data_IF_352187033337
#
_entry.id   IF_352187033337
#
_cell.length_a   1.000
_cell.length_b   1.000
_cell.length_c   1.000
_cell.angle_alpha   90.00
_cell.angle_beta   90.00
_cell.angle_gamma   90.00
#
_symmetry.space_group_name_H-M   'P 1'
#
loop_
_entity.id
_entity.type
_entity.pdbx_description
1 polymer ?
#
# COMPACT_ATOMS: atom_id res chain seq x y z
N UNK A 1 13.62 -41.25 19.56
CA UNK A 1 13.85 -40.40 17.81
C UNK A 1 12.55 -39.75 18.36
N UNK A 2 12.64 -38.63 18.92
CA UNK A 2 11.22 -37.32 18.93
C UNK A 2 11.11 -37.10 17.77
N UNK A 3 10.01 -37.04 16.90
CA UNK A 3 9.14 -36.46 16.18
C UNK A 3 9.05 -35.17 16.55
N UNK A 4 10.05 -33.93 15.68
CA UNK A 4 9.84 -32.53 16.11
C UNK A 4 8.68 -32.41 14.71
N UNK A 5 7.64 -31.90 15.22
CA UNK A 5 6.67 -31.75 15.11
C UNK A 5 6.42 -30.52 14.68
N UNK A 6 6.94 -30.22 13.49
CA UNK A 6 6.70 -29.19 13.06
C UNK A 6 5.88 -28.43 12.79
N UNK A 7 5.84 -27.26 13.70
CA UNK A 7 4.48 -26.26 13.61
C UNK A 7 4.21 -25.44 12.19
N UNK A 8 2.86 -25.95 12.45
CA UNK A 8 2.70 -25.40 10.71
C UNK A 8 1.93 -24.09 11.44
N UNK A 9 2.29 -22.89 10.39
CA UNK A 9 2.16 -21.73 10.98
C UNK A 9 0.51 -21.83 9.98
N UNK A 10 -0.73 -20.97 10.70
CA UNK A 10 -1.60 -20.75 10.39
C UNK A 10 -2.12 -19.33 9.84
N UNK A 11 -2.23 -18.65 9.10
CA UNK A 11 -2.71 -17.68 8.21
C UNK A 11 -4.25 -17.57 7.81
N UNK A 12 -5.44 -16.11 8.21
CA UNK A 12 -6.01 -16.19 7.65
C UNK A 12 -6.37 -14.93 6.94
N UNK A 13 -7.24 -14.72 5.72
CA UNK A 13 -7.16 -13.22 5.27
C UNK A 13 -9.01 -12.98 5.18
N UNK A 14 -9.11 -12.20 5.50
CA UNK A 14 -9.96 -11.49 5.97
C UNK A 14 -10.57 -10.65 4.73
N UNK A 15 -11.11 -10.84 3.62
CA UNK A 15 -11.31 -10.01 2.56
C UNK A 15 -12.53 -9.13 2.68
N UNK A 16 -12.17 -7.97 2.07
CA UNK A 16 -13.49 -6.90 2.60
C UNK A 16 -13.54 -6.93 1.04
N UNK A 17 -14.76 -5.86 0.79
CA UNK A 17 -15.41 -6.27 -0.52
C UNK A 17 -14.60 -4.98 -1.15
N UNK A 18 -14.74 -5.24 -2.67
CA UNK A 18 -13.57 -4.68 -3.29
C UNK A 18 -12.29 -4.46 -3.23
N UNK A 19 -11.57 -5.60 -2.79
CA UNK A 19 -9.98 -6.01 -2.26
C UNK A 19 -9.53 -5.82 -3.46
N UNK A 20 -8.31 -5.65 -3.29
CA UNK A 20 -7.35 -5.97 -4.65
C UNK A 20 -6.95 -7.40 -4.89
N UNK A 21 -7.76 -7.93 -6.18
CA UNK A 21 -7.10 -9.44 -6.20
C UNK A 21 -5.45 -9.75 -6.26
N UNK A 22 -4.91 -8.77 -6.88
CA UNK A 22 -3.87 -8.74 -7.11
C UNK A 22 -2.80 -8.66 -5.68
N UNK A 23 -2.95 -7.67 -4.51
CA UNK A 23 -2.71 -7.91 -3.62
C UNK A 23 -3.05 -9.52 -2.72
N UNK A 24 -3.93 -9.77 -3.10
CA UNK A 24 -4.30 -11.21 -2.26
C UNK A 24 -3.50 -12.39 -2.56
N UNK A 25 -3.99 -12.66 -3.69
CA UNK A 25 -2.84 -13.60 -4.89
C UNK A 25 -1.54 -13.65 -4.57
N UNK A 26 -0.91 -12.29 -4.82
CA UNK A 26 0.34 -12.28 -3.81
C UNK A 26 0.88 -12.21 -2.63
N UNK A 27 -0.08 -12.74 -1.99
CA UNK A 27 0.03 -12.97 -0.90
C UNK A 27 -0.29 -14.90 -0.03
N UNK A 28 -1.27 -15.08 -1.09
CA UNK A 28 -1.35 -16.76 -0.70
C UNK A 28 -0.68 -17.63 -1.26
N UNK A 29 -0.25 -17.31 -2.47
CA UNK A 29 0.47 -18.05 -3.59
C UNK A 29 1.83 -18.58 -3.15
N UNK A 30 2.92 -17.60 -2.52
CA UNK A 30 3.95 -18.43 -1.89
C UNK A 30 3.29 -18.93 -1.06
N UNK A 31 2.34 -19.13 0.30
CA UNK A 31 2.72 -19.87 0.98
C UNK A 31 2.11 -21.22 0.66
N UNK A 32 1.24 -21.62 -0.31
CA UNK A 32 1.30 -22.96 -1.56
C UNK A 32 2.45 -23.05 -1.97
N UNK A 33 2.78 -22.13 -2.50
CA UNK A 33 4.35 -22.91 -3.27
C UNK A 33 5.39 -23.11 -2.17
N UNK A 34 5.62 -22.27 -1.28
CA UNK A 34 6.05 -23.32 -0.01
C UNK A 34 6.07 -24.64 0.30
N UNK A 35 4.97 -24.62 0.60
CA UNK A 35 4.20 -26.52 1.25
C UNK A 35 4.37 -27.04 -0.12
N UNK A 36 4.29 -27.00 -1.20
CA UNK A 36 4.52 -27.49 -2.78
C UNK A 36 6.09 -28.04 -2.67
N UNK A 37 6.96 -26.68 -2.59
CA UNK A 37 8.33 -27.23 -2.35
C UNK A 37 9.15 -28.17 -1.77
N UNK A 38 8.40 -28.19 -0.21
CA UNK A 38 8.94 -28.91 0.97
C UNK A 38 8.47 -29.70 0.75
N UNK A 39 7.24 -30.37 0.04
CA UNK A 39 6.57 -31.65 -0.20
C UNK A 39 6.31 -31.64 1.72
N UNK A 40 5.83 -30.65 2.26
CA UNK A 40 4.89 -30.55 3.56
C UNK A 40 3.96 -29.24 3.46
N UNK A 41 3.35 -29.68 4.51
CA UNK A 41 2.45 -28.60 4.95
C UNK A 41 3.06 -27.74 5.92
N UNK A 42 4.25 -26.66 5.39
CA UNK A 42 4.32 -25.67 6.41
C UNK A 42 3.70 -24.23 6.33
N UNK A 43 2.60 -24.30 5.90
CA UNK A 43 1.32 -23.53 5.95
C UNK A 43 -0.08 -24.14 5.66
N UNK A 44 -1.25 -23.68 7.04
CA UNK A 44 -2.64 -23.67 6.50
C UNK A 44 -2.87 -21.77 6.24
N UNK A 45 -3.99 -21.94 5.68
CA UNK A 45 -4.60 -20.61 5.44
C UNK A 45 -6.14 -20.94 5.26
N UNK A 46 -6.99 -20.22 5.20
CA UNK A 46 -8.09 -19.91 5.31
C UNK A 46 -8.77 -18.42 4.89
N UNK A 47 -9.68 -18.07 4.30
CA UNK A 47 -10.36 -17.08 3.44
C UNK A 47 -11.70 -16.98 4.39
N UNK A 48 -11.63 -15.51 4.84
CA UNK A 48 -12.67 -15.32 5.82
C UNK A 48 -13.59 -13.97 4.76
N UNK A 49 -14.48 -13.88 5.35
CA UNK A 49 -15.67 -12.44 4.78
C UNK A 49 -16.21 -12.02 6.50
N UNK A 50 -16.68 -11.04 6.45
CA UNK A 50 -17.65 -9.99 7.05
C UNK A 50 -18.51 -11.19 7.73
N UNK A 51 -19.73 -11.88 6.83
CA UNK A 51 -20.63 -12.52 7.36
C UNK A 51 -20.73 -13.32 6.30
N UNK A 52 -19.46 -14.65 5.86
CA UNK A 52 -19.42 -16.06 5.44
C UNK A 52 -20.11 -15.74 4.01
N UNK A 53 -20.44 -14.79 3.45
CA UNK A 53 -20.99 -14.82 1.85
C UNK A 53 -19.58 -14.29 0.68
N UNK A 54 -19.86 -14.48 -0.69
CA UNK A 54 -19.13 -14.54 -1.44
C UNK A 54 -18.65 -12.87 -1.74
N UNK A 55 -17.40 -12.81 -1.28
CA UNK A 55 -16.42 -10.83 -1.59
C UNK A 55 -16.31 -10.86 -2.90
N UNK A 56 -16.57 -9.73 -3.64
CA UNK A 56 -16.27 -9.64 -4.83
C UNK A 56 -14.76 -8.43 -4.76
N UNK A 57 -14.16 -8.76 -5.56
CA UNK A 57 -12.91 -7.96 -5.63
C UNK A 57 -12.60 -7.20 -6.29
N UNK A 58 -12.10 -5.79 -6.39
CA UNK A 58 -11.88 -4.53 -7.20
C UNK A 58 -12.04 -4.92 -8.94
N UNK A 59 -11.90 -6.16 -9.12
CA UNK A 59 -12.17 -6.79 -10.77
C UNK A 59 -13.38 -7.45 -11.14
N UNK A 60 -13.62 -7.02 -10.07
CA UNK A 60 -15.04 -8.20 -10.64
C UNK A 60 -15.35 -9.38 -10.27
N UNK A 61 -14.59 -9.80 -10.06
CA UNK A 61 -14.18 -11.65 -9.21
C UNK A 61 -14.74 -11.62 -8.28
N UNK A 62 -15.31 -12.91 -7.70
CA UNK A 62 -15.76 -12.88 -6.31
C UNK A 62 -14.86 -14.28 -5.93
N UNK A 63 -15.14 -14.45 -4.59
CA UNK A 63 -14.35 -15.44 -4.08
C UNK A 63 -15.38 -15.93 -2.82
N UNK A 64 -15.77 -17.06 -2.87
CA UNK A 64 -16.36 -17.73 -1.52
C UNK A 64 -15.26 -17.79 -0.43
N UNK A 65 -15.32 -17.73 0.34
CA UNK A 65 -14.90 -17.35 1.84
C UNK A 65 -14.76 -19.50 2.11
N UNK A 66 -14.31 -19.42 3.27
CA UNK A 66 -14.28 -20.84 4.09
C UNK A 66 -14.92 -20.50 5.22
N UNK A 67 -15.31 -19.36 5.55
CA UNK A 67 -16.28 -19.11 6.72
C UNK A 67 -16.16 -17.74 7.00
N UNK A 68 -17.55 -17.29 7.87
CA UNK A 68 -17.21 -15.90 8.41
C UNK A 68 -15.70 -15.50 9.27
N UNK A 69 -15.71 -14.62 10.35
CA UNK A 69 -14.92 -14.07 10.75
C UNK A 69 -15.83 -15.05 12.28
N UNK A 70 -15.02 -15.20 12.68
CA UNK A 70 -15.72 -15.57 14.39
C UNK A 70 -14.72 -15.30 15.69
N UNK A 71 -15.19 -14.69 16.90
CA UNK A 71 -14.55 -14.27 18.26
C UNK A 71 -13.44 -15.48 18.36
N UNK A 72 -13.41 -16.40 17.68
CA UNK A 72 -12.36 -17.93 18.52
C UNK A 72 -11.56 -18.67 17.69
N UNK A 73 -11.29 -17.39 16.54
CA UNK A 73 -10.22 -17.40 15.35
C UNK A 73 -9.16 -18.10 15.35
N UNK A 74 -8.61 -19.48 15.68
CA UNK A 74 -7.53 -19.73 15.82
C UNK A 74 -6.48 -19.59 14.68
N UNK A 75 -5.69 -18.71 14.39
CA UNK A 75 -4.66 -18.51 13.49
C UNK A 75 -3.38 -17.48 14.56
N UNK A 76 -2.50 -17.60 13.73
CA UNK A 76 -0.81 -16.74 13.81
C UNK A 76 -1.13 -15.43 13.69
N UNK A 77 -1.17 -15.39 11.71
CA UNK A 77 -1.51 -14.01 11.76
C UNK A 77 -2.66 -13.85 10.62
N UNK A 78 -3.85 -12.88 11.00
CA UNK A 78 -4.98 -12.18 9.89
C UNK A 78 -4.34 -11.29 9.13
N UNK A 79 -4.52 -11.64 8.06
CA UNK A 79 -4.22 -10.35 7.28
C UNK A 79 -5.82 -10.05 6.95
N UNK A 80 -5.87 -8.89 6.78
CA UNK A 80 -6.97 -7.57 6.36
C UNK A 80 -6.67 -7.19 4.86
N UNK A 81 -7.72 -7.57 4.15
CA UNK A 81 -7.10 -7.58 1.98
C UNK A 81 -8.10 -6.42 1.52
N UNK A 82 -7.82 -5.53 1.76
CA UNK A 82 -8.44 -4.10 1.08
C UNK A 82 -8.39 -3.85 -0.29
N UNK A 83 -9.06 -2.72 -0.89
CA UNK A 83 -8.79 -2.56 -2.34
C UNK A 83 -9.25 -0.76 -2.15
N UNK A 84 -10.33 -0.54 -2.94
CA UNK A 84 -11.09 0.52 -3.58
C UNK A 84 -11.95 0.74 -1.90
N UNK A 85 -12.41 1.57 -1.81
CA UNK A 85 -13.53 2.69 -1.05
C UNK A 85 -13.63 2.00 0.25
N UNK A 86 -12.27 2.13 0.64
CA UNK A 86 -12.20 1.27 2.07
C UNK A 86 -12.93 1.55 3.08
N UNK A 87 -12.77 2.77 3.09
CA UNK A 87 -12.86 3.38 4.44
C UNK A 87 -14.69 3.38 4.62
N UNK A 88 -15.73 3.36 3.52
CA UNK A 88 -17.00 2.87 3.32
C UNK A 88 -16.96 1.78 4.12
N UNK A 89 -16.54 0.72 4.08
CA UNK A 89 -16.07 -0.50 4.11
C UNK A 89 -15.93 -0.84 5.98
N UNK A 90 -15.41 0.33 6.37
CA UNK A 90 -15.36 0.16 7.73
C UNK A 90 -16.18 -0.16 8.98
N UNK A 91 -16.61 -0.57 9.98
CA UNK A 91 -17.63 -0.82 11.00
C UNK A 91 -17.04 -0.88 12.11
N UNK A 92 -17.80 -0.82 12.92
CA UNK A 92 -18.06 -0.83 14.39
C UNK A 92 -17.28 -2.47 14.94
N UNK A 93 -17.89 -3.28 14.22
CA UNK A 93 -17.56 -4.98 14.68
C UNK A 93 -16.19 -5.45 14.07
N UNK A 94 -16.19 -5.06 12.63
CA UNK A 94 -14.84 -5.32 12.57
C UNK A 94 -13.60 -4.99 13.34
N UNK A 95 -13.66 -3.45 13.15
CA UNK A 95 -12.65 -2.55 14.44
C UNK A 95 -12.78 -3.30 15.96
N UNK A 96 -13.76 -4.26 16.61
CA UNK A 96 -14.30 -4.92 17.71
C UNK A 96 -13.54 -5.87 17.35
N UNK A 97 -13.68 -6.66 16.46
CA UNK A 97 -12.85 -8.07 16.00
C UNK A 97 -11.44 -7.60 15.83
N UNK A 98 -11.12 -7.02 15.50
CA UNK A 98 -9.62 -7.18 14.89
C UNK A 98 -8.40 -6.30 16.51
N UNK A 99 -9.29 -5.43 17.17
CA UNK A 99 -8.78 -5.30 18.35
C UNK A 99 -8.53 -6.10 19.39
N UNK A 100 -9.82 -7.42 19.15
CA UNK A 100 -9.93 -8.69 20.04
C UNK A 100 -8.99 -9.58 19.67
N UNK A 101 -8.60 -9.94 18.50
CA UNK A 101 -7.27 -10.82 18.21
C UNK A 101 -6.05 -10.33 18.47
N UNK A 102 -6.18 -9.10 18.25
CA UNK A 102 -4.82 -8.54 18.88
C UNK A 102 -4.18 -8.31 20.42
N UNK A 103 -5.28 -8.29 21.14
CA UNK A 103 -5.45 -8.46 22.60
C UNK A 103 -4.92 -9.82 23.05
N UNK A 104 -5.42 -10.72 22.01
CA UNK A 104 -5.05 -12.37 22.28
C UNK A 104 -3.68 -12.62 21.69
N UNK A 105 -2.97 -11.64 21.31
CA UNK A 105 -1.62 -11.74 20.70
C UNK A 105 -1.41 -12.69 19.68
N UNK A 106 -2.59 -12.36 18.32
CA UNK A 106 -2.26 -12.82 17.31
C UNK A 106 -1.75 -11.51 16.08
N UNK A 107 -0.56 -11.80 15.76
CA UNK A 107 -0.13 -11.10 15.03
C UNK A 107 -1.52 -10.38 13.68
N UNK A 108 -1.30 -9.24 13.12
CA UNK A 108 -2.38 -8.79 12.70
C UNK A 108 -1.79 -8.12 11.37
N UNK A 109 -1.94 -8.04 10.22
CA UNK A 109 -1.55 -7.53 9.26
C UNK A 109 -2.72 -6.96 8.14
N UNK A 110 -2.22 -6.49 7.21
CA UNK A 110 -2.91 -5.18 6.48
C UNK A 110 -2.57 -5.59 4.86
N UNK A 111 -3.14 -5.76 3.90
CA UNK A 111 -2.42 -5.61 2.36
C UNK A 111 -3.19 -4.51 1.58
N UNK A 112 -2.68 -3.45 1.01
CA UNK A 112 -2.97 -2.55 0.40
C UNK A 112 -3.46 -1.26 0.73
N UNK A 113 -4.85 -1.44 0.87
CA UNK A 113 -5.59 0.28 1.06
C UNK A 113 -6.08 -0.64 2.96
N UNK A 114 -6.07 -1.70 2.88
CA UNK A 114 -6.69 -2.40 4.61
C UNK A 114 -5.62 -1.57 5.84
N UNK A 115 -4.36 -1.28 5.77
CA UNK A 115 -3.96 -0.21 6.37
C UNK A 115 -4.82 0.92 6.92
N UNK A 116 -5.54 1.18 6.62
CA UNK A 116 -6.48 2.20 6.66
C UNK A 116 -7.13 1.37 8.05
N UNK A 117 -7.96 0.58 7.82
CA UNK A 117 -8.42 -0.25 9.00
C UNK A 117 -8.11 -0.49 10.39
N UNK A 118 -6.67 -1.12 10.05
CA UNK A 118 -5.85 -1.39 11.14
C UNK A 118 -5.65 0.24 11.60
N UNK A 119 -5.59 1.22 11.26
CA UNK A 119 -5.08 2.43 11.93
C UNK A 119 -7.01 3.19 12.82
N UNK A 120 -7.51 3.10 11.95
CA UNK A 120 -9.28 3.14 12.33
C UNK A 120 -9.37 2.41 13.52
N UNK A 121 -8.88 0.94 13.84
CA UNK A 121 -9.07 -0.06 14.75
C UNK A 121 -7.94 0.33 16.08
N UNK A 122 -6.65 1.67 15.96
CA UNK A 122 -5.79 1.60 16.46
C UNK A 122 -4.58 1.02 16.89
N UNK A 123 -4.75 0.27 15.87
CA UNK A 123 -3.41 -1.02 15.71
C UNK A 123 -1.93 -0.84 15.19
N UNK A 124 -2.04 0.64 14.68
CA UNK A 124 -0.75 1.07 14.43
C UNK A 124 -0.06 2.05 14.99
N UNK A 125 -0.64 2.47 16.49
CA UNK A 125 0.13 3.70 17.30
C UNK A 125 1.21 3.08 17.90
N UNK A 126 2.27 3.74 17.43
CA UNK A 126 3.75 3.55 17.37
C UNK A 126 4.77 2.08 16.85
N UNK A 127 3.70 1.94 15.74
CA UNK A 127 4.15 1.29 14.57
C UNK A 127 4.38 1.94 13.57
N UNK A 128 5.78 1.38 12.73
CA UNK A 128 6.00 1.69 11.24
C UNK A 128 4.77 1.21 10.52
N UNK A 129 4.46 1.61 9.17
CA UNK A 129 3.21 1.33 8.77
C UNK A 129 3.39 1.67 7.00
N UNK A 130 2.76 0.96 6.01
CA UNK A 130 2.96 1.58 4.81
C UNK A 130 1.36 1.32 4.59
N UNK A 131 0.89 2.24 3.24
CA UNK A 131 -0.58 1.95 2.77
C UNK A 131 0.40 2.39 1.20
N UNK A 132 -1.17 1.49 0.45
CA UNK A 132 -0.56 2.32 -1.12
C UNK A 132 -0.68 3.31 -1.32
N UNK A 133 0.25 4.04 -2.27
CA UNK A 133 1.14 5.16 -2.38
C UNK A 133 -0.03 6.17 -2.75
N UNK A 134 -1.55 5.83 -3.83
CA UNK A 134 -2.50 6.62 -4.01
C UNK A 134 -3.36 7.50 -2.68
N UNK A 135 -2.72 5.92 -1.51
CA UNK A 135 -4.02 6.68 -0.30
C UNK A 135 -2.70 7.36 0.74
N UNK A 136 -1.45 7.42 0.66
CA UNK A 136 -0.75 7.58 1.57
C UNK A 136 -0.94 8.86 1.85
N UNK A 137 -0.79 10.30 1.07
CA UNK A 137 -1.30 11.41 1.78
C UNK A 137 -2.93 11.27 2.75
N UNK A 138 -3.94 10.77 2.34
CA UNK A 138 -4.70 10.87 2.87
C UNK A 138 -4.98 10.13 4.09
N UNK A 139 -4.14 9.02 4.27
CA UNK A 139 -4.25 8.92 5.70
C UNK A 139 -3.27 9.06 6.70
N UNK A 140 -2.18 9.64 6.38
CA UNK A 140 -1.34 11.02 7.20
C UNK A 140 -2.24 12.49 7.40
N UNK A 141 -3.06 12.49 6.56
CA UNK A 141 -3.55 13.59 7.02
C UNK A 141 -4.95 13.20 8.27
N UNK A 142 -5.47 12.27 8.23
CA UNK A 142 -6.20 11.65 8.84
C UNK A 142 -5.67 11.23 10.26
N UNK A 143 -4.13 10.91 10.12
CA UNK A 143 -3.61 9.81 11.47
C UNK A 143 -2.33 10.91 11.59
N UNK A 144 -1.86 11.97 11.83
CA UNK A 144 -0.73 12.59 11.85
C UNK A 144 0.25 12.32 13.15
N UNK A 145 0.15 11.33 13.77
CA UNK A 145 0.47 10.83 14.94
C UNK A 145 1.07 9.12 14.45
N UNK A 146 0.74 8.55 13.14
CA UNK A 146 1.04 7.31 12.51
C UNK A 146 2.82 7.82 12.14
N UNK A 147 3.52 6.97 12.64
CA UNK A 147 4.12 6.61 11.60
C UNK A 147 4.18 6.10 10.14
N UNK A 148 3.84 6.38 8.99
CA UNK A 148 3.25 6.03 7.54
C UNK A 148 4.63 6.40 6.99
N UNK A 149 5.22 4.91 6.23
CA UNK A 149 6.35 5.01 5.63
C UNK A 149 5.83 5.14 4.24
N UNK A 150 6.62 5.20 2.90
CA UNK A 150 6.53 5.15 1.89
C UNK A 150 6.82 3.54 1.02
N UNK A 151 7.17 2.71 2.40
CA UNK A 151 8.29 1.81 1.54
C UNK A 151 7.02 0.35 1.08
N UNK A 152 7.49 -0.62 0.07
CA UNK A 152 6.89 -1.25 -0.17
C UNK A 152 5.81 -2.66 0.82
N UNK A 153 6.66 -2.50 2.22
CA UNK A 153 5.73 -3.11 3.37
C UNK A 153 6.74 -3.01 4.59
N UNK A 154 5.96 -2.90 5.36
CA UNK A 154 6.29 -2.91 6.80
C UNK A 154 6.47 -4.24 7.75
N UNK A 155 7.27 -4.46 8.39
CA UNK A 155 7.36 -5.90 9.76
C UNK A 155 7.77 -5.05 11.19
N UNK A 156 6.56 -4.58 11.47
CA UNK A 156 7.20 -4.08 12.66
C UNK A 156 6.32 -4.50 13.78
N UNK A 157 7.42 -5.90 14.83
CA UNK A 157 6.67 -6.95 15.16
C UNK A 157 5.79 -7.76 15.20
N UNK A 158 4.63 -7.60 15.78
CA UNK A 158 3.32 -8.11 15.38
C UNK A 158 2.19 -7.47 14.35
N UNK A 159 2.82 -6.83 13.46
CA UNK A 159 2.22 -5.83 12.72
C UNK A 159 3.06 -5.76 11.05
N UNK A 160 2.27 -6.18 10.43
CA UNK A 160 2.38 -6.21 8.80
C UNK A 160 1.74 -5.74 8.22
N UNK A 161 2.03 -4.91 7.10
CA UNK A 161 1.83 -3.93 6.44
C UNK A 161 2.49 -3.89 5.20
N UNK A 162 1.05 -4.05 3.80
CA UNK A 162 2.11 -4.19 2.64
C UNK A 162 1.24 -2.91 1.64
N UNK A 163 2.05 -1.89 0.85
CA UNK A 163 1.09 -1.26 -0.13
C UNK A 163 0.75 -1.74 -1.28
N UNK A 164 0.37 -3.24 -1.17
CA UNK A 164 -0.70 -4.01 -1.87
C UNK A 164 0.43 -4.15 -3.81
N UNK A 165 -0.78 -4.54 -4.38
CA UNK A 165 -0.03 -5.44 -5.65
C UNK A 165 0.90 -6.52 -5.71
N UNK A 166 1.76 -6.53 -6.14
CA UNK A 166 3.01 -7.21 -6.00
C UNK A 166 3.80 -7.37 -4.67
N UNK A 167 4.00 -6.00 -3.93
CA UNK A 167 4.60 -5.96 -2.80
C UNK A 167 3.94 -6.74 -1.66
N UNK A 168 2.86 -7.24 -2.06
CA UNK A 168 2.32 -8.60 -0.77
C UNK A 168 3.01 -9.94 -1.19
N UNK A 169 3.50 -10.22 -2.19
CA UNK A 169 4.62 -11.03 -2.20
C UNK A 169 5.68 -11.13 -1.94
N UNK A 170 6.25 -10.12 -1.82
CA UNK A 170 7.61 -9.54 -1.30
C UNK A 170 7.56 -9.53 0.55
N UNK A 171 6.45 -9.27 0.87
CA UNK A 171 6.19 -9.35 2.10
C UNK A 171 6.13 -10.65 2.45
N UNK A 172 5.58 -11.68 1.88
CA UNK A 172 5.34 -13.06 2.36
C UNK A 172 6.62 -13.43 2.20
N UNK A 173 7.40 -13.38 1.08
CA UNK A 173 9.02 -14.27 0.91
C UNK A 173 9.40 -13.51 2.35
N UNK A 174 9.69 -12.13 2.45
CA UNK A 174 10.13 -11.68 3.64
C UNK A 174 9.77 -12.56 5.12
N UNK A 175 8.50 -12.94 5.34
CA UNK A 175 7.85 -13.49 6.04
C UNK A 175 8.57 -15.31 6.10
N UNK A 176 8.69 -15.56 5.58
CA UNK A 176 8.76 -17.32 4.97
C UNK A 176 10.38 -17.66 5.08
N UNK A 177 11.65 -15.77 4.68
CA UNK A 177 12.68 -16.27 5.09
C UNK A 177 13.38 -15.95 6.52
N UNK A 178 12.14 -15.42 7.59
CA UNK A 178 12.54 -15.33 9.02
C UNK A 178 11.52 -16.98 9.72
N UNK A 179 10.62 -17.50 8.94
CA UNK A 179 10.53 -18.52 9.35
C UNK A 179 11.11 -19.91 8.95
N UNK A 180 11.54 -20.31 7.79
CA UNK A 180 12.12 -21.25 6.90
C UNK A 180 13.35 -21.09 6.59
N UNK A 181 14.21 -19.74 6.15
CA UNK A 181 15.29 -19.62 5.72
C UNK A 181 15.50 -18.92 4.63
N UNK A 182 16.30 -18.61 4.34
CA UNK A 182 16.33 -17.72 2.55
C UNK A 182 16.33 -18.61 0.93
N UNK A 183 16.33 -20.09 1.21
CA UNK A 183 16.59 -20.65 0.57
C UNK A 183 15.57 -21.52 -0.32
N UNK A 184 14.84 -21.79 1.01
CA UNK A 184 13.07 -21.84 0.35
C UNK A 184 12.71 -20.47 -0.13
N UNK A 185 12.71 -19.27 0.35
CA UNK A 185 11.60 -18.28 -0.19
C UNK A 185 12.73 -17.99 -2.03
N UNK A 186 14.00 -18.30 -1.69
CA UNK A 186 14.61 -17.90 -3.36
C UNK A 186 13.98 -19.25 -4.62
N UNK A 187 13.69 -20.07 -4.06
CA UNK A 187 13.43 -21.21 -4.86
C UNK A 187 11.77 -21.28 -5.19
N UNK A 188 10.73 -20.14 -4.21
CA UNK A 188 9.50 -20.21 -4.52
C UNK A 188 9.60 -18.45 -5.30
N UNK A 189 10.83 -17.99 -5.19
CA UNK A 189 10.85 -16.41 -6.18
C UNK A 189 11.24 -17.22 -7.64
N UNK A 190 11.41 -18.55 -7.66
CA UNK A 190 11.78 -18.73 -9.13
C UNK A 190 10.56 -19.32 -9.70
N UNK A 191 10.33 -20.78 -8.68
CA UNK A 191 8.88 -20.61 -9.31
C UNK A 191 7.47 -19.79 -9.99
N UNK A 192 7.61 -19.04 -8.82
CA UNK A 192 6.71 -17.32 -9.48
C UNK A 192 7.11 -16.16 -10.47
N UNK A 193 8.21 -17.01 -10.86
CA UNK A 193 9.19 -15.77 -12.12
C UNK A 193 9.20 -14.85 -11.31
N UNK A 194 9.58 -14.26 -10.53
CA UNK A 194 9.89 -13.35 -10.01
C UNK A 194 10.92 -13.08 -9.76
N UNK A 195 11.74 -12.09 -10.44
CA UNK A 195 13.04 -12.05 -10.78
C UNK A 195 13.84 -11.53 -9.61
N UNK A 196 13.40 -10.87 -8.47
CA UNK A 196 14.42 -10.69 -7.44
C UNK A 196 13.81 -10.19 -6.30
N UNK A 197 13.58 -11.12 -4.95
CA UNK A 197 12.69 -10.41 -4.05
C UNK A 197 13.19 -8.88 -3.65
N UNK A 198 12.03 -8.20 -3.41
CA UNK A 198 12.68 -6.78 -3.15
C UNK A 198 12.51 -6.21 -1.78
N UNK A 199 13.32 -5.76 -1.37
CA UNK A 199 13.66 -4.65 0.14
C UNK A 199 12.11 -3.93 0.44
N UNK A 200 12.14 -3.98 2.03
CA UNK A 200 10.78 -3.41 2.12
C UNK A 200 10.64 -1.59 1.97
N UNK A 201 12.42 -0.80 1.62
CA UNK A 201 12.74 0.35 1.22
C UNK A 201 13.10 0.31 -0.42
N UNK A 202 12.28 -0.66 -1.07
CA UNK A 202 12.53 -0.20 -2.85
C UNK A 202 10.60 0.48 -2.44
N UNK A 203 10.73 1.43 -4.15
CA UNK A 203 9.62 2.21 -4.08
C UNK A 203 8.84 1.98 -4.79
N UNK A 204 7.38 2.35 -4.18
CA UNK A 204 6.40 1.82 -4.51
C UNK A 204 6.24 2.35 -5.82
N UNK A 205 6.69 2.87 -6.22
CA UNK A 205 5.95 3.75 -7.75
C UNK A 205 7.21 3.52 -8.61
N UNK A 206 7.35 3.40 -9.58
CA UNK A 206 8.31 3.69 -10.69
C UNK A 206 8.90 4.46 -10.45
N UNK A 207 10.07 4.69 -10.79
CA UNK A 207 11.11 6.08 -11.27
C UNK A 207 10.32 7.32 -11.85
N UNK A 208 10.80 8.40 -11.77
CA UNK A 208 10.39 9.63 -12.36
C UNK A 208 10.88 9.29 -13.73
N UNK A 209 12.02 9.16 -13.94
CA UNK A 209 12.29 8.63 -15.88
C UNK A 209 11.80 7.48 -16.40
N UNK A 210 11.05 6.38 -15.60
CA UNK A 210 10.35 5.52 -16.07
C UNK A 210 8.47 6.14 -16.45
N UNK A 211 8.23 6.55 -15.35
CA UNK A 211 6.69 7.32 -15.49
C UNK A 211 7.30 8.04 -16.23
N UNK A 212 7.81 9.17 -16.67
CA UNK A 212 7.67 10.13 -17.78
C UNK A 212 8.64 9.60 -19.10
N UNK A 213 8.74 8.27 -19.23
CA UNK A 213 9.52 8.00 -20.13
C UNK A 213 10.77 8.96 -20.89
N UNK A 214 11.34 9.72 -19.75
CA UNK A 214 12.38 11.10 -20.13
C UNK A 214 13.41 10.79 -19.27
N UNK A 215 14.74 10.64 -19.57
CA UNK A 215 15.98 10.34 -18.99
C UNK A 215 16.69 12.04 -19.08
N UNK A 216 16.33 12.98 -19.21
CA UNK A 216 16.55 14.19 -18.92
C UNK A 216 17.06 14.72 -17.47
N UNK A 217 17.75 14.41 -16.73
CA UNK A 217 18.09 14.84 -15.38
C UNK A 217 17.69 15.95 -14.80
N UNK A 218 17.83 17.38 -15.70
CA UNK A 218 17.05 18.82 -15.19
C UNK A 218 15.61 18.79 -14.94
N UNK A 219 14.69 18.01 -15.88
CA UNK A 219 13.97 17.98 -16.15
C UNK A 219 13.04 16.83 -14.96
N UNK A 220 13.76 15.64 -14.55
CA UNK A 220 13.00 14.27 -13.45
C UNK A 220 13.06 15.52 -12.03
N UNK A 221 14.47 16.62 -11.98
CA UNK A 221 14.85 17.02 -10.96
C UNK A 221 13.63 18.37 -10.56
N UNK A 222 13.32 18.69 -12.01
CA UNK A 222 12.49 19.86 -11.81
C UNK A 222 10.69 19.56 -11.35
N UNK A 223 10.17 18.49 -11.91
CA UNK A 223 9.12 17.57 -11.58
C UNK A 223 9.24 16.74 -10.27
N UNK A 224 10.46 16.37 -9.46
CA UNK A 224 10.60 16.01 -7.85
C UNK A 224 10.40 17.12 -7.37
N UNK A 225 11.16 18.35 -7.62
CA UNK A 225 11.01 18.95 -6.51
C UNK A 225 9.58 19.63 -6.72
N UNK A 226 8.57 19.91 -7.67
CA UNK A 226 7.80 20.09 -7.96
C UNK A 226 6.35 19.10 -6.79
N UNK A 227 6.75 17.90 -7.12
CA UNK A 227 6.02 16.72 -6.40
C UNK A 227 6.01 16.85 -4.96
N UNK A 228 7.13 17.19 -4.53
CA UNK A 228 7.52 17.72 -3.47
C UNK A 228 6.55 18.89 -2.42
N UNK A 229 6.89 20.10 -3.49
CA UNK A 229 5.68 20.88 -3.09
C UNK A 229 4.36 21.78 -3.65
N UNK A 230 3.75 20.18 -3.23
CA UNK A 230 2.27 20.34 -3.42
C UNK A 230 1.18 21.33 -2.85
N UNK A 231 1.44 21.41 -1.63
CA UNK A 231 1.08 22.44 -0.79
C UNK A 231 1.33 23.40 -1.02
N UNK A 232 2.64 23.98 -0.70
CA UNK A 232 3.28 25.23 -1.05
C UNK A 232 4.08 24.87 -2.15
N UNK A 233 3.22 25.90 -2.87
CA UNK A 233 3.65 25.69 -4.78
C UNK A 233 4.87 26.67 -4.73
N UNK A 234 5.84 26.68 -5.57
CA UNK A 234 7.17 27.20 -5.69
C UNK A 234 6.75 27.95 -6.53
N UNK A 235 7.15 29.16 -6.79
CA UNK A 235 7.75 30.25 -8.09
C UNK A 235 8.69 29.33 -9.21
N UNK A 236 7.85 29.87 -10.37
CA UNK A 236 8.73 29.27 -11.47
C UNK A 236 10.30 29.89 -11.10
N UNK A 237 10.75 31.17 -11.20
CA UNK A 237 11.86 31.55 -10.63
C UNK A 237 12.79 30.64 -9.80
N UNK A 238 12.18 30.19 -8.67
CA UNK A 238 12.79 29.58 -7.63
C UNK A 238 12.81 28.09 -7.87
N UNK A 239 11.64 27.04 -8.76
CA UNK A 239 11.76 26.21 -9.15
C UNK A 239 12.97 26.20 -10.16
N UNK A 240 13.42 27.02 -11.00
CA UNK A 240 14.70 27.03 -12.30
C UNK A 240 15.89 27.11 -11.15
N UNK A 241 15.98 28.21 -10.42
CA UNK A 241 17.21 28.25 -9.26
C UNK A 241 17.25 26.73 -9.03
N UNK A 242 16.60 26.10 -7.90
CA UNK A 242 16.51 24.73 -7.19
C UNK A 242 16.76 23.73 -8.22
N UNK A 243 16.94 23.85 -8.73
CA UNK A 243 16.98 22.55 -10.33
C UNK A 243 18.24 23.27 -11.15
N UNK A 244 18.53 24.57 -10.88
CA UNK A 244 20.09 24.71 -11.45
C UNK A 244 20.04 25.16 -12.70
N UNK A 245 18.90 26.11 -13.37
CA UNK A 245 18.54 25.69 -15.20
C UNK A 245 17.70 27.67 -14.83
N UNK A 246 18.50 27.93 -16.09
CA UNK A 246 17.07 29.22 -16.40
C UNK A 246 15.72 29.09 -16.81
N UNK A 247 15.01 29.98 -16.53
CA UNK A 247 13.30 30.26 -16.82
C UNK A 247 13.06 29.35 -18.21
N UNK A 248 13.68 30.28 -18.69
CA UNK A 248 14.13 29.63 -20.19
C UNK A 248 14.12 28.31 -20.80
N UNK A 249 15.04 27.83 -20.04
CA UNK A 249 15.69 26.21 -20.18
C UNK A 249 14.36 25.32 -19.48
N UNK A 250 14.30 25.82 -18.53
CA UNK A 250 12.73 24.67 -17.89
C UNK A 250 11.07 25.11 -19.28
N UNK A 251 10.97 26.08 -19.21
CA UNK A 251 10.27 25.87 -19.85
C UNK A 251 10.48 25.23 -21.58
N UNK A 252 11.35 25.02 -21.74
CA UNK A 252 11.82 24.58 -23.03
C UNK A 252 12.22 22.80 -22.97
N UNK A 253 12.68 22.78 -21.87
CA UNK A 253 12.34 21.03 -21.08
C UNK A 253 11.20 20.84 -21.29
N UNK A 254 10.26 21.17 -20.71
CA UNK A 254 8.73 20.72 -20.33
C UNK A 254 8.09 20.89 -21.97
N UNK A 255 8.06 21.89 -22.71
CA UNK A 255 7.79 22.08 -23.96
C UNK A 255 8.20 20.98 -24.30
N UNK A 256 9.42 20.32 -24.70
CA UNK A 256 10.30 19.28 -25.70
C UNK A 256 9.72 18.19 -24.96
N UNK A 257 9.84 17.75 -23.78
CA UNK A 257 9.63 16.52 -23.75
C UNK A 257 8.42 16.18 -23.19
N UNK A 258 7.73 17.14 -22.41
CA UNK A 258 6.00 16.69 -21.60
C UNK A 258 5.33 17.41 -22.51
N UNK A 259 5.59 17.99 -23.67
CA UNK A 259 4.41 18.49 -24.77
C UNK A 259 3.21 19.63 -23.84
N UNK A 260 4.09 20.19 -22.21
CA UNK A 260 3.24 21.47 -21.74
C UNK A 260 3.91 21.86 -21.38
N UNK A 261 3.37 23.60 -20.74
CA UNK A 261 4.31 24.70 -19.63
C UNK A 261 4.74 23.99 -18.36
N UNK A 262 5.57 24.60 -17.81
CA UNK A 262 5.69 24.02 -16.11
C UNK A 262 4.63 24.29 -15.81
N UNK A 263 4.01 25.58 -15.75
CA UNK A 263 2.61 25.54 -15.23
C UNK A 263 1.40 24.82 -14.93
N UNK A 264 0.97 24.31 -16.24
CA UNK A 264 -0.09 23.40 -16.94
C UNK A 264 0.18 22.17 -16.06
N UNK A 265 2.69 21.00 -16.02
CA UNK A 265 2.25 20.26 -15.21
C UNK A 265 2.15 20.22 -13.44
N UNK A 266 2.44 21.50 -13.55
CA UNK A 266 2.00 21.91 -12.02
C UNK A 266 0.95 21.98 -11.02
N UNK A 267 -0.37 22.13 -12.09
CA UNK A 267 -1.84 22.36 -11.85
C UNK A 267 -1.82 21.08 -11.92
N UNK A 268 -1.84 20.05 -12.78
CA UNK A 268 -1.94 18.89 -13.43
C UNK A 268 -1.79 18.22 -11.92
N UNK A 269 -0.49 17.84 -11.61
CA UNK A 269 -0.06 16.84 -10.28
C UNK A 269 -0.68 17.55 -9.25
N UNK A 270 -1.05 18.98 -8.92
CA UNK A 270 -1.88 19.57 -7.56
C UNK A 270 -3.63 18.72 -8.17
N UNK A 271 -4.04 18.93 -9.56
CA UNK A 271 -5.71 18.35 -9.70
C UNK A 271 -5.39 16.64 -9.46
N UNK A 272 -4.70 16.26 -9.78
CA UNK A 272 -4.51 14.68 -9.17
C UNK A 272 -4.37 14.53 -8.13
N UNK A 273 -3.47 14.94 -7.19
CA UNK A 273 -4.10 15.18 -5.91
C UNK A 273 -5.01 15.47 -5.08
N UNK A 274 -5.83 16.49 -5.57
CA UNK A 274 -7.00 16.32 -4.87
C UNK A 274 -8.03 16.18 -5.46
N UNK A 275 -8.18 15.33 -6.24
CA UNK A 275 -9.05 14.05 -7.10
C UNK A 275 -9.03 12.93 -6.03
N UNK A 276 -7.84 12.88 -5.65
CA UNK A 276 -7.77 11.75 -5.04
C UNK A 276 -8.01 11.63 -3.49
N UNK A 277 -8.18 13.05 -2.93
CA UNK A 277 -7.93 13.48 -2.16
C UNK A 277 -9.93 13.41 -1.74
N UNK A 278 -10.69 14.05 -2.50
CA UNK A 278 -11.90 13.99 -2.84
C UNK A 278 -12.61 12.32 -2.70
N UNK A 279 -11.95 11.80 -3.26
CA UNK A 279 -12.54 10.05 -3.76
C UNK A 279 -11.88 9.33 -2.27
N UNK A 280 -11.30 9.50 -1.78
CA UNK A 280 -10.51 9.28 -0.45
C UNK A 280 -10.86 9.81 0.94
N UNK A 281 -11.53 10.56 1.02
CA UNK A 281 -11.45 11.57 2.64
C UNK A 281 -13.05 12.23 2.46
N UNK A 282 -13.35 12.49 3.80
CA UNK A 282 -14.33 13.65 3.78
C UNK A 282 -14.18 15.04 4.21
N UNK A 283 -13.05 15.34 3.70
CA UNK A 283 -12.37 16.25 3.92
C UNK A 283 -13.38 17.83 2.79
N UNK A 284 -13.54 18.85 3.14
CA UNK A 284 -14.28 19.71 2.85
C UNK A 284 -13.42 20.11 1.48
N UNK A 285 -14.38 20.99 -0.07
CA UNK A 285 -13.52 21.02 -0.95
C UNK A 285 -12.51 22.35 -0.25
N UNK A 286 -13.25 23.46 0.25
CA UNK A 286 -12.10 24.18 0.76
C UNK A 286 -10.33 23.31 1.46
N UNK A 287 -10.76 22.99 2.32
CA UNK A 287 -9.83 22.12 2.99
C UNK A 287 -8.84 21.41 1.71
N UNK A 288 -9.54 20.85 0.89
CA UNK A 288 -8.37 19.90 -0.42
C UNK A 288 -7.79 21.22 -0.97
N UNK A 289 -8.54 21.61 -1.29
CA UNK A 289 -8.22 23.35 -2.13
C UNK A 289 -6.68 23.53 -1.62
N UNK A 290 -6.88 23.94 -0.37
CA UNK A 290 -5.78 24.18 0.50
C UNK A 290 -4.54 23.53 0.19
N UNK A 291 -4.60 22.40 0.81
CA UNK A 291 -3.54 21.49 1.21
C UNK A 291 -3.13 20.80 -0.37
N UNK A 292 -3.53 21.04 -1.62
CA UNK A 292 -2.97 21.33 -2.58
C UNK A 292 -2.38 22.58 -3.60
N UNK A 293 -2.13 23.29 -2.08
CA UNK A 293 -1.76 24.73 -2.72
C UNK A 293 -2.50 25.32 -3.49
N UNK A 294 -3.96 25.78 -3.56
CA UNK A 294 -4.76 26.49 -4.16
C UNK A 294 -5.28 27.52 -3.35
N UNK A 295 -5.18 28.93 -3.59
CA UNK A 295 -5.57 29.82 -2.92
C UNK A 295 -7.44 29.83 -2.53
N UNK A 296 -7.81 29.61 -3.19
CA UNK A 296 -9.26 29.26 -3.04
C UNK A 296 -10.07 28.76 -3.54
N UNK A 297 -11.38 27.99 -3.16
CA UNK A 297 -11.92 27.16 -3.67
C UNK A 297 -12.39 27.40 -5.10
N UNK A 298 -12.81 29.20 -5.25
CA UNK A 298 -13.32 29.42 -7.08
C UNK A 298 -11.99 29.32 -7.77
N UNK A 299 -10.51 29.34 -7.22
CA UNK A 299 -9.35 29.13 -8.00
C UNK A 299 -9.04 27.55 -8.53
N UNK A 300 -9.44 26.53 -7.38
CA UNK A 300 -9.62 24.89 -7.67
C UNK A 300 -11.01 24.39 -8.71
N UNK A 301 -12.17 25.24 -8.72
CA UNK A 301 -12.88 24.92 -9.70
C UNK A 301 -13.15 25.16 -10.93
#
# INVERSE_FOLDING_TARGET
>A
MELNIQKIFKISFLLIDEFSMISFASAIEPLRAANRINGKDLYEWEILSLDGQAVSSSNGISIYPNNSFEDNLKTDILFVCGGLNIKNKVNKTLLGFLRKLARRGVSVGALCTASYVLAKAGLLSNKKSTIHWENSFSMKEEFPDLEITNNLFEIDKDRYTSSGGTSSLDLMLNIIIQHQGSSLAKNISDQLIHERIRYSNDYQRMSLRSRLGVSHPKLLSSVSIMEENIEDPISHKELSKKANISLRQLERLFKKYLSCTPNQYYIKIRLERSRNLLLQTSMSILSIALVTGFTSASHFS
#
